data_IF_066121587598
#
_entry.id   IF_066121587598
#
_cell.length_a   1.000
_cell.length_b   1.000
_cell.length_c   1.000
_cell.angle_alpha   90.00
_cell.angle_beta   90.00
_cell.angle_gamma   90.00
#
_symmetry.space_group_name_H-M   'P 1'
#
loop_
_entity.id
_entity.type
_entity.pdbx_description
1 polymer ?
#
# COMPACT_ATOMS: atom_id res chain seq x y z
N UNK A 1 3.31 -4.32 15.36
CA UNK A 1 4.11 -3.54 14.91
C UNK A 1 3.75 -2.33 13.69
N UNK A 2 3.26 -1.38 13.84
CA UNK A 2 2.19 -1.07 12.61
C UNK A 2 2.67 -0.10 11.45
N UNK A 3 4.02 0.14 11.67
CA UNK A 3 4.88 1.06 10.38
C UNK A 3 6.05 -0.05 10.27
N UNK A 4 6.29 0.03 8.95
CA UNK A 4 7.28 -1.21 8.73
C UNK A 4 8.63 -0.41 8.75
N UNK A 5 10.02 -0.88 9.25
CA UNK A 5 11.06 -1.08 9.14
C UNK A 5 11.13 -0.81 10.60
N UNK A 6 10.27 -0.03 11.65
CA UNK A 6 10.42 0.45 12.93
C UNK A 6 11.01 -0.77 13.86
N UNK A 7 10.52 -2.08 13.34
CA UNK A 7 11.33 -3.33 14.39
C UNK A 7 12.52 -4.16 14.16
N UNK A 8 12.90 -4.11 13.10
CA UNK A 8 14.46 -3.81 12.33
C UNK A 8 14.88 -2.67 12.90
N UNK A 9 14.70 -1.98 13.38
CA UNK A 9 15.31 -0.35 14.09
C UNK A 9 15.70 -0.72 15.15
N UNK A 10 14.55 -0.92 15.71
CA UNK A 10 14.02 -1.55 17.62
C UNK A 10 15.26 -3.24 17.59
N UNK A 11 15.76 -3.58 16.67
CA UNK A 11 16.12 -4.81 16.99
C UNK A 11 17.58 -4.38 16.49
N UNK A 12 18.25 -3.69 16.48
CA UNK A 12 19.89 -3.51 15.63
C UNK A 12 19.85 -3.79 14.39
N UNK A 13 18.60 -3.93 13.86
CA UNK A 13 18.45 -4.07 12.02
C UNK A 13 18.34 -2.81 11.68
N UNK A 14 18.95 -2.01 11.90
CA UNK A 14 19.48 -0.57 11.32
C UNK A 14 19.44 -0.17 10.02
N UNK A 15 20.25 -1.01 8.79
CA UNK A 15 20.23 -1.25 7.87
C UNK A 15 18.57 -1.25 6.76
N UNK A 16 18.33 -3.00 7.27
CA UNK A 16 17.08 -2.91 6.50
C UNK A 16 15.64 -1.75 7.17
N UNK A 17 16.06 -1.82 8.47
CA UNK A 17 14.60 -0.79 9.08
C UNK A 17 14.41 0.75 8.37
N UNK A 18 15.58 0.38 7.56
CA UNK A 18 15.30 2.02 6.83
C UNK A 18 14.86 1.61 5.35
N UNK A 19 15.61 0.48 4.75
CA UNK A 19 15.59 0.24 3.27
C UNK A 19 13.53 -0.12 3.64
N UNK A 20 13.17 -0.36 4.45
CA UNK A 20 11.57 -0.77 4.68
C UNK A 20 10.86 0.71 4.55
N UNK A 21 11.43 1.18 5.65
CA UNK A 21 10.73 2.47 6.29
C UNK A 21 10.63 3.71 4.61
N UNK A 22 11.74 3.41 4.03
CA UNK A 22 12.22 4.12 2.72
C UNK A 22 11.55 3.85 1.95
N UNK A 23 11.14 2.83 1.70
CA UNK A 23 10.19 1.40 0.28
C UNK A 23 9.09 2.41 0.66
N UNK A 24 8.32 1.84 1.71
CA UNK A 24 7.00 2.13 2.52
C UNK A 24 6.68 4.09 1.99
N UNK A 25 7.21 4.70 2.41
CA UNK A 25 7.26 6.24 2.22
C UNK A 25 7.26 6.71 0.68
N UNK A 26 7.96 6.38 -0.14
CA UNK A 26 7.77 6.32 -1.36
C UNK A 26 6.74 5.98 -2.39
N UNK A 27 6.34 4.32 -1.24
CA UNK A 27 5.18 3.90 -2.68
C UNK A 27 3.57 4.73 -1.92
N UNK A 28 3.95 5.07 -0.49
CA UNK A 28 2.46 5.56 -0.09
C UNK A 28 2.85 7.03 -0.50
N UNK A 29 3.66 7.33 -0.76
CA UNK A 29 3.97 9.47 -1.66
C UNK A 29 3.32 8.82 -2.94
N UNK A 30 4.03 7.81 -3.71
CA UNK A 30 3.33 7.87 -5.05
C UNK A 30 2.28 7.69 -5.13
N UNK A 31 1.24 6.69 -3.97
CA UNK A 31 0.01 6.19 -4.42
C UNK A 31 -0.98 7.78 -3.82
N UNK A 32 -0.57 8.20 -3.19
CA UNK A 32 -0.95 9.79 -2.63
C UNK A 32 -1.26 10.79 -4.06
N UNK A 33 0.16 10.72 -4.71
CA UNK A 33 0.27 11.71 -5.78
C UNK A 33 -0.79 10.74 -6.70
N UNK A 34 -1.12 9.59 -7.23
CA UNK A 34 -1.86 9.43 -8.19
C UNK A 34 -3.52 9.61 -7.35
N UNK A 35 -3.71 9.35 -6.10
CA UNK A 35 -4.89 9.72 -5.97
C UNK A 35 -5.07 11.56 -6.16
N UNK A 36 -4.38 12.63 -6.13
CA UNK A 36 -4.44 13.82 -6.18
C UNK A 36 -4.62 14.06 -7.72
N UNK A 37 -3.58 13.29 -8.48
CA UNK A 37 -4.15 13.29 -10.02
C UNK A 37 -5.21 12.68 -10.69
N UNK A 38 -5.76 12.18 -9.62
CA UNK A 38 -7.38 11.17 -9.91
C UNK A 38 -8.26 12.56 -9.62
N UNK A 39 -8.20 12.91 -8.68
CA UNK A 39 -9.01 14.42 -8.10
C UNK A 39 -8.80 15.55 -8.96
N UNK A 40 -8.00 15.59 -9.55
CA UNK A 40 -7.91 16.91 -10.41
C UNK A 40 -8.15 16.07 -12.26
N UNK A 41 -7.71 15.25 -12.62
CA UNK A 41 -8.63 14.69 -13.61
C UNK A 41 -10.18 15.08 -13.46
N UNK A 42 -10.46 14.25 -12.71
CA UNK A 42 -12.11 13.97 -12.19
C UNK A 42 -12.24 15.59 -12.03
N UNK A 43 -11.99 16.72 -11.55
CA UNK A 43 -12.41 18.26 -11.77
C UNK A 43 -12.81 18.13 -13.40
N UNK A 44 -11.83 18.24 -13.94
CA UNK A 44 -11.54 18.39 -15.50
C UNK A 44 -12.31 18.18 -16.19
N UNK A 45 -12.65 16.82 -16.06
CA UNK A 45 -13.73 16.09 -16.10
C UNK A 45 -15.33 16.30 -15.98
N UNK A 46 -15.56 16.69 -14.65
CA UNK A 46 -16.86 17.67 -14.67
C UNK A 46 -17.03 18.93 -15.36
N UNK A 47 -15.60 19.82 -15.46
CA UNK A 47 -15.86 21.45 -16.56
C UNK A 47 -15.63 20.64 -18.16
N UNK A 48 -15.18 19.79 -18.21
CA UNK A 48 -15.44 19.26 -19.93
C UNK A 48 -16.73 18.64 -19.88
N UNK A 49 -17.48 17.92 -19.53
CA UNK A 49 -18.77 17.36 -19.72
C UNK A 49 -19.65 18.53 -19.33
N UNK A 50 -19.75 19.23 -18.42
CA UNK A 50 -20.72 20.79 -18.62
C UNK A 50 -20.23 21.49 -19.56
N UNK A 51 -19.53 21.65 -20.55
CA UNK A 51 -19.33 22.29 -21.65
C UNK A 51 -19.41 21.78 -22.69
N UNK A 52 -19.31 20.04 -22.90
CA UNK A 52 -19.93 19.36 -24.17
C UNK A 52 -21.65 19.54 -23.97
N UNK A 53 -22.47 19.77 -22.79
CA UNK A 53 -23.56 19.41 -22.97
C UNK A 53 -23.85 20.99 -23.28
N UNK A 54 -23.69 21.75 -22.81
CA UNK A 54 -24.33 23.30 -23.49
C UNK A 54 -24.02 23.95 -24.49
N UNK A 55 -23.01 23.36 -25.43
CA UNK A 55 -22.31 23.10 -26.69
C UNK A 55 -23.20 23.16 -27.92
N UNK A 56 -23.60 23.85 -28.59
CA UNK A 56 -24.48 23.78 -30.21
C UNK A 56 -24.03 23.87 -31.02
N UNK A 57 -22.41 24.01 -31.37
CA UNK A 57 -21.74 23.73 -32.49
C UNK A 57 -21.22 22.78 -32.45
N UNK A 58 -21.19 21.93 -33.46
CA UNK A 58 -20.65 20.74 -33.97
C UNK A 58 -18.89 20.57 -33.95
N UNK A 59 -18.05 21.63 -34.14
CA UNK A 59 -16.88 21.52 -33.42
C UNK A 59 -16.42 21.89 -32.12
N UNK A 60 -17.23 22.80 -31.41
CA UNK A 60 -17.05 22.65 -29.76
C UNK A 60 -17.95 21.63 -29.77
N UNK A 61 -18.62 20.79 -29.91
CA UNK A 61 -19.04 19.51 -29.21
C UNK A 61 -17.63 18.26 -29.24
N UNK A 62 -17.42 18.28 -30.36
CA UNK A 62 -16.15 17.53 -31.08
C UNK A 62 -15.20 17.54 -29.86
N UNK A 63 -14.64 19.28 -29.88
CA UNK A 63 -14.22 19.73 -28.42
C UNK A 63 -14.09 19.15 -27.11
N UNK A 64 -15.24 19.18 -26.65
CA UNK A 64 -15.70 19.17 -24.92
C UNK A 64 -15.53 17.46 -25.53
N UNK A 65 -16.15 16.80 -26.02
CA UNK A 65 -15.84 15.50 -26.16
C UNK A 65 -14.66 14.75 -25.81
N UNK A 66 -13.82 15.50 -26.72
CA UNK A 66 -12.19 14.79 -26.65
C UNK A 66 -11.64 14.86 -25.29
N UNK A 67 -12.03 16.55 -24.97
CA UNK A 67 -11.51 16.83 -23.53
C UNK A 67 -11.66 15.85 -22.48
N UNK A 68 -13.19 15.55 -22.41
CA UNK A 68 -14.03 14.50 -21.44
C UNK A 68 -13.29 13.53 -21.50
N UNK A 69 -13.12 12.47 -22.80
CA UNK A 69 -12.34 11.51 -22.60
C UNK A 69 -10.85 11.28 -22.27
N UNK A 70 -10.37 12.63 -22.87
CA UNK A 70 -8.83 12.37 -22.10
C UNK A 70 -8.77 13.25 -20.73
N UNK A 71 -9.87 13.38 -19.80
CA UNK A 71 -10.09 13.65 -18.39
C UNK A 71 -10.42 12.01 -18.07
N UNK A 72 -10.78 11.09 -18.43
CA UNK A 72 -11.66 9.80 -18.29
C UNK A 72 -9.74 9.01 -18.37
N UNK A 73 -9.52 9.20 -19.70
CA UNK A 73 -8.01 8.42 -19.99
C UNK A 73 -6.77 8.69 -18.89
N UNK A 74 -7.05 9.79 -18.40
CA UNK A 74 -6.15 10.35 -16.69
C UNK A 74 -6.42 9.53 -15.59
N UNK A 75 -7.83 9.71 -15.47
CA UNK A 75 -8.28 9.17 -14.17
C UNK A 75 -8.09 7.90 -14.09
N UNK A 76 -8.06 7.06 -15.50
CA UNK A 76 -7.77 5.48 -15.24
C UNK A 76 -6.27 5.64 -15.20
N UNK A 77 -5.62 6.49 -15.72
CA UNK A 77 -3.84 6.25 -15.32
C UNK A 77 -3.69 6.48 -13.95
N UNK A 78 -4.53 7.47 -13.33
CA UNK A 78 -3.83 8.44 -11.82
C UNK A 78 -4.55 7.29 -10.98
N UNK A 79 -5.76 6.18 -11.01
CA UNK A 79 -6.18 5.26 -10.33
C UNK A 79 -5.19 4.16 -10.52
N UNK A 80 -4.50 3.52 -11.33
CA UNK A 80 -3.80 2.58 -11.53
C UNK A 80 -2.71 2.74 -11.04
N UNK A 81 -2.14 3.70 -10.96
CA UNK A 81 -0.95 4.54 -10.27
C UNK A 81 -1.15 4.50 -8.64
N UNK A 82 -2.39 4.89 -8.46
CA UNK A 82 -2.65 4.75 -7.09
C UNK A 82 -2.57 3.74 -6.58
N UNK A 83 -3.39 2.57 -7.59
CA UNK A 83 -3.49 0.96 -6.92
C UNK A 83 -2.55 0.23 -6.72
N UNK A 84 -1.48 0.39 -8.16
CA UNK A 84 -0.29 -0.27 -7.77
C UNK A 84 0.59 -0.03 -6.82
N UNK A 85 0.75 1.38 -6.16
CA UNK A 85 2.42 1.88 -5.36
C UNK A 85 0.92 1.54 -4.13
N UNK A 86 -0.29 1.73 -3.90
CA UNK A 86 -1.12 1.04 -2.30
C UNK A 86 -0.82 -0.26 -2.75
N UNK A 87 -0.61 -1.34 -3.33
CA UNK A 87 -0.40 -2.63 -3.16
C UNK A 87 0.54 -2.91 -2.78
N UNK A 88 1.47 -2.07 -3.54
CA UNK A 88 3.21 -2.55 -3.19
C UNK A 88 3.85 -1.84 -1.50
N UNK A 89 3.06 -0.71 -1.69
CA UNK A 89 3.19 -0.34 -0.44
C UNK A 89 2.39 -1.32 1.01
N UNK A 90 1.34 -2.08 0.76
CA UNK A 90 0.87 -3.34 1.16
C UNK A 90 2.19 -4.37 1.59
N UNK A 91 2.87 -4.84 0.20
CA UNK A 91 3.68 -5.70 0.46
C UNK A 91 4.74 -5.29 0.75
N UNK A 92 4.98 -4.46 0.97
CA UNK A 92 6.75 -4.14 1.89
C UNK A 92 6.15 -3.97 3.59
N UNK A 93 4.87 -3.73 3.23
CA UNK A 93 4.46 -3.68 4.89
C UNK A 93 4.31 -4.79 5.48
N UNK A 94 4.16 -6.19 4.62
CA UNK A 94 3.98 -7.41 5.34
C UNK A 94 5.65 -8.03 5.18
N UNK A 95 5.91 -7.93 4.41
CA UNK A 95 7.46 -8.22 4.16
C UNK A 95 8.07 -7.42 5.81
N UNK A 96 8.20 -6.26 5.96
CA UNK A 96 8.31 -5.60 6.99
C UNK A 96 8.09 -6.61 8.53
N UNK A 97 6.40 -7.10 8.56
CA UNK A 97 6.15 -7.56 10.27
C UNK A 97 7.07 -8.77 9.96
N UNK A 98 6.81 -9.33 8.69
CA UNK A 98 7.58 -11.24 8.64
C UNK A 98 9.13 -11.15 8.97
N UNK A 99 9.77 -10.05 8.52
CA UNK A 99 11.08 -9.87 8.20
C UNK A 99 11.42 -9.50 9.92
N UNK A 100 10.53 -8.45 10.62
CA UNK A 100 10.81 -8.49 11.90
C UNK A 100 10.50 -9.31 13.07
N UNK A 101 9.64 -10.28 12.86
CA UNK A 101 9.44 -11.33 13.68
C UNK A 101 10.42 -12.17 13.76
N UNK A 102 11.05 -12.70 12.22
CA UNK A 102 12.36 -13.41 12.12
C UNK A 102 13.65 -13.09 13.03
N UNK A 103 14.18 -11.86 13.34
CA UNK A 103 15.18 -11.03 14.17
C UNK A 103 14.70 -10.60 15.03
N UNK A 104 13.51 -10.59 15.47
CA UNK A 104 13.41 -10.46 16.89
C UNK A 104 14.37 -11.16 17.65
N UNK A 105 15.53 -10.38 18.42
CA UNK A 105 16.13 -10.52 19.70
C UNK A 105 15.57 -11.48 21.33
N UNK A 106 16.27 -12.71 21.07
CA UNK A 106 15.93 -14.13 21.86
C UNK A 106 14.82 -13.52 23.16
N UNK A 107 15.69 -12.65 24.16
CA UNK A 107 15.28 -11.81 25.63
C UNK A 107 13.45 -11.01 24.88
N UNK A 108 13.14 -10.90 23.89
CA UNK A 108 11.80 -10.37 23.62
C UNK A 108 10.83 -12.04 22.91
N UNK A 109 11.31 -13.36 22.64
CA UNK A 109 10.76 -14.35 22.54
C UNK A 109 10.67 -15.32 23.39
N UNK A 110 11.73 -15.45 24.26
CA UNK A 110 11.95 -16.02 25.78
C UNK A 110 11.58 -15.11 26.91
N UNK A 111 9.92 -16.10 27.21
CA UNK A 111 8.75 -15.29 28.70
C UNK A 111 7.74 -14.58 28.18
N UNK A 112 7.27 -14.24 26.73
CA UNK A 112 5.90 -13.89 26.22
C UNK A 112 5.20 -15.38 26.35
N UNK A 113 4.09 -15.99 26.64
CA UNK A 113 3.32 -16.68 25.99
C UNK A 113 1.96 -15.85 24.74
N UNK A 114 3.08 -16.26 24.00
CA UNK A 114 2.47 -15.62 22.84
C UNK A 114 1.08 -16.27 22.50
N UNK A 115 -0.28 -15.62 21.85
CA UNK A 115 -1.66 -16.30 21.95
C UNK A 115 -1.35 -17.41 21.31
N UNK A 116 -0.70 -17.39 20.08
CA UNK A 116 -0.75 -17.76 18.66
C UNK A 116 0.58 -18.28 18.45
N UNK A 117 1.59 -19.12 18.35
CA UNK A 117 2.57 -20.05 18.16
C UNK A 117 2.86 -20.93 17.07
N UNK A 118 3.23 -20.58 15.96
CA UNK A 118 3.81 -21.63 14.79
C UNK A 118 5.11 -22.10 14.93
N UNK A 119 5.01 -23.59 15.08
CA UNK A 119 6.34 -24.10 15.48
C UNK A 119 6.51 -25.15 14.11
N UNK A 120 7.85 -25.52 13.88
CA UNK A 120 7.88 -26.92 12.99
C UNK A 120 8.62 -27.82 13.74
N UNK A 121 8.10 -29.03 13.77
CA UNK A 121 8.72 -30.25 15.03
C UNK A 121 9.22 -31.02 14.23
N UNK A 122 10.46 -30.91 14.68
CA UNK A 122 11.71 -31.76 13.65
C UNK A 122 11.40 -33.17 13.90
N UNK A 123 11.12 -33.79 15.21
CA UNK A 123 10.49 -35.10 15.32
C UNK A 123 9.57 -36.19 14.64
N UNK A 124 8.53 -35.03 14.98
CA UNK A 124 7.04 -35.61 14.09
C UNK A 124 7.02 -35.18 12.36
N UNK A 125 7.97 -34.21 11.68
CA UNK A 125 7.96 -33.52 10.63
C UNK A 125 7.09 -32.83 10.25
N UNK A 126 6.41 -32.35 11.27
CA UNK A 126 5.10 -31.49 11.23
C UNK A 126 5.18 -29.89 11.51
N UNK A 127 4.38 -28.88 10.97
CA UNK A 127 4.26 -26.93 11.40
C UNK A 127 2.87 -27.96 11.91
N UNK A 128 2.90 -27.57 13.35
CA UNK A 128 2.63 -27.12 14.04
C UNK A 128 1.82 -25.41 14.69
N UNK A 129 0.74 -25.54 14.99
CA UNK A 129 -0.28 -24.16 15.29
C UNK A 129 -0.69 -24.35 16.33
N UNK A 130 -0.55 -23.66 17.21
CA UNK A 130 -0.66 -23.75 19.18
C UNK A 130 -1.58 -22.09 19.76
N UNK A 131 -2.53 -22.63 19.92
CA UNK A 131 -3.32 -21.21 20.64
C UNK A 131 -3.40 -21.36 22.06
N UNK A 132 -2.53 -20.10 22.62
CA UNK A 132 -2.80 -20.14 24.34
C UNK A 132 -3.61 -19.14 24.80
N UNK A 133 -4.23 -19.07 25.64
CA UNK A 133 -5.55 -18.22 26.04
C UNK A 133 -5.60 -18.88 27.37
N UNK A 134 -5.55 -17.18 28.39
CA UNK A 134 -5.54 -17.57 29.82
C UNK A 134 -7.29 -17.60 30.28
N UNK A 135 -8.12 -18.40 31.01
CA UNK A 135 -9.23 -17.99 31.42
C UNK A 135 -9.52 -17.36 32.83
#
# INVERSE_FOLDING_TARGET
MFVPGLGQLYGNHGKSGWAYLGSETLFIGLAAMGMNNYNTASADYDAALVAYKAATDTDEIALHKTATNDAISRMDKANSMSLTFSVLAGVVWGASVIHSAMVAPDELAHGRTMPIQLAYNPVTKNTELTFNFSL
#
